data_IF_216779517102
#
_entry.id   IF_216779517102
#
_cell.length_a   1.000
_cell.length_b   1.000
_cell.length_c   1.000
_cell.angle_alpha   90.00
_cell.angle_beta   90.00
_cell.angle_gamma   90.00
#
_symmetry.space_group_name_H-M   'P 1'
#
loop_
_entity.id
_entity.type
_entity.pdbx_description
1 polymer ?
#
# COMPACT_ATOMS: atom_id res chain seq x y z
N UNK A 1 17.36 12.52 -18.91
CA UNK A 1 17.19 11.47 -17.71
C UNK A 1 15.62 11.09 -17.72
N UNK A 2 15.47 9.22 -17.76
CA UNK A 2 14.08 8.33 -17.94
C UNK A 2 13.88 9.16 -16.86
N UNK A 3 12.41 9.37 -16.73
CA UNK A 3 11.48 9.90 -15.38
C UNK A 3 11.41 8.71 -14.41
N UNK A 4 11.39 8.85 -12.95
CA UNK A 4 11.17 7.91 -12.96
C UNK A 4 9.56 7.39 -12.24
N UNK A 5 8.76 6.31 -12.40
CA UNK A 5 7.34 6.07 -11.64
C UNK A 5 7.33 5.12 -10.91
N UNK A 6 6.60 5.16 -9.85
CA UNK A 6 6.54 4.06 -9.19
C UNK A 6 5.18 3.73 -9.24
N UNK A 7 4.75 2.44 -9.14
CA UNK A 7 3.34 1.61 -9.44
C UNK A 7 3.29 1.05 -8.23
N UNK A 8 2.51 2.13 -7.17
CA UNK A 8 2.20 1.34 -5.85
C UNK A 8 1.14 0.51 -5.90
N UNK A 9 1.37 -0.63 -5.91
CA UNK A 9 0.43 -1.80 -5.24
C UNK A 9 -0.54 -2.12 -4.20
N UNK A 10 -1.79 -1.77 -3.94
CA UNK A 10 -1.68 -2.36 -2.22
C UNK A 10 -2.20 -4.17 -2.37
N UNK A 11 -1.68 -4.45 -0.96
CA UNK A 11 -1.39 -5.76 -1.14
C UNK A 11 -2.80 -7.08 -1.52
N UNK A 12 -2.89 -7.59 -2.04
CA UNK A 12 -4.16 -8.46 -2.17
C UNK A 12 -5.04 -8.88 -0.65
N UNK A 13 -6.37 -9.03 -1.24
CA UNK A 13 -7.02 -9.45 0.21
C UNK A 13 -6.92 -10.80 0.91
N UNK A 14 -6.59 -10.31 2.38
CA UNK A 14 -6.36 -11.48 3.45
C UNK A 14 -7.76 -11.80 4.14
N UNK A 15 -6.95 -12.91 4.92
CA UNK A 15 -7.99 -13.43 5.94
C UNK A 15 -8.40 -12.28 7.18
N UNK A 16 -7.57 -11.45 7.73
CA UNK A 16 -7.78 -10.41 8.22
C UNK A 16 -8.81 -9.31 7.30
N UNK A 17 -8.66 -9.09 6.26
CA UNK A 17 -9.51 -8.36 5.48
C UNK A 17 -10.71 -8.67 5.30
N UNK A 18 -11.18 -10.59 5.33
CA UNK A 18 -12.24 -10.30 5.31
C UNK A 18 -13.24 -10.77 6.80
N UNK A 19 -12.41 -11.38 7.91
CA UNK A 19 -13.16 -10.85 9.17
C UNK A 19 -12.87 -9.62 10.16
N UNK A 20 -12.72 -8.52 9.30
CA UNK A 20 -12.53 -7.27 9.89
C UNK A 20 -11.63 -7.05 10.63
N UNK A 21 -10.51 -7.47 10.82
CA UNK A 21 -9.77 -7.42 11.74
C UNK A 21 -8.22 -6.15 11.24
N UNK A 22 -8.33 -5.62 12.28
CA UNK A 22 -7.03 -4.63 12.09
C UNK A 22 -5.56 -5.34 11.75
N UNK A 23 -5.59 -4.81 10.49
CA UNK A 23 -4.36 -5.27 10.24
C UNK A 23 -2.77 -4.22 9.87
N UNK A 24 -2.34 -3.91 10.84
CA UNK A 24 -1.16 -3.05 10.97
C UNK A 24 -0.12 -4.12 10.86
N UNK A 25 1.09 -4.49 11.55
CA UNK A 25 2.05 -4.83 11.77
C UNK A 25 2.01 -6.54 11.90
N UNK A 26 0.72 -7.33 12.21
CA UNK A 26 0.04 -8.16 12.29
C UNK A 26 -0.29 -8.73 11.11
N UNK A 27 0.49 -9.59 10.72
CA UNK A 27 -0.10 -10.87 9.23
C UNK A 27 -0.76 -12.08 9.21
N UNK A 28 -1.70 -11.68 7.88
CA UNK A 28 -2.21 -13.14 7.87
C UNK A 28 -2.01 -13.83 5.70
N UNK A 29 -2.24 -14.49 5.19
CA UNK A 29 -2.01 -15.07 4.33
C UNK A 29 -2.99 -14.32 3.36
N UNK A 30 -2.94 -14.11 1.97
CA UNK A 30 -3.94 -14.00 1.39
C UNK A 30 -5.24 -15.22 0.97
N UNK A 31 -6.07 -14.50 1.07
CA UNK A 31 -7.37 -15.46 0.56
C UNK A 31 -7.06 -15.68 -0.64
N UNK A 32 -7.75 -17.14 -1.00
CA UNK A 32 -7.90 -17.62 -2.47
C UNK A 32 -8.68 -16.42 -3.39
N UNK A 33 -9.81 -15.90 -2.86
CA UNK A 33 -10.36 -14.56 -3.44
C UNK A 33 -9.02 -13.45 -3.90
N UNK A 34 -8.14 -12.96 -2.81
CA UNK A 34 -7.57 -12.25 -2.83
C UNK A 34 -6.29 -12.51 -3.81
N UNK A 35 -5.53 -13.59 -4.20
CA UNK A 35 -4.83 -14.45 -4.85
C UNK A 35 -5.27 -14.18 -6.11
N UNK A 36 -6.73 -14.99 -6.50
CA UNK A 36 -7.53 -14.23 -7.79
C UNK A 36 -7.10 -12.80 -8.67
N UNK A 37 -7.87 -11.56 -7.29
CA UNK A 37 -7.56 -10.91 -7.64
C UNK A 37 -5.97 -10.10 -8.20
N UNK A 38 -5.28 -10.41 -7.20
CA UNK A 38 -3.65 -10.08 -8.07
C UNK A 38 -3.08 -10.67 -8.88
N UNK A 39 -3.61 -11.90 -9.77
CA UNK A 39 -3.53 -12.96 -10.73
C UNK A 39 -4.41 -11.58 -11.91
N UNK A 40 -5.39 -11.00 -11.65
CA UNK A 40 -5.96 -10.48 -12.43
C UNK A 40 -5.47 -8.79 -12.60
N UNK A 41 -5.27 -8.69 -11.66
CA UNK A 41 -4.27 -7.27 -11.76
C UNK A 41 -2.54 -8.08 -12.56
N UNK A 42 -2.05 -8.49 -12.17
CA UNK A 42 -0.91 -8.84 -13.04
C UNK A 42 -0.72 -9.34 -14.52
N UNK A 43 -1.98 -10.02 -15.17
CA UNK A 43 -2.24 -10.15 -16.29
C UNK A 43 -3.03 -8.37 -16.92
N UNK A 44 -3.61 -7.59 -16.35
CA UNK A 44 -3.84 -6.29 -16.85
C UNK A 44 -2.39 -5.58 -16.94
N UNK A 45 -1.81 -5.36 -15.63
CA UNK A 45 -0.26 -4.95 -16.05
C UNK A 45 0.26 -5.51 -16.77
N UNK A 46 0.65 -6.70 -17.53
CA UNK A 46 1.27 -7.44 -18.58
C UNK A 46 1.01 -6.80 -20.48
N UNK A 47 -0.84 -7.06 -19.80
CA UNK A 47 -1.27 -6.36 -20.94
C UNK A 47 -1.08 -4.77 -21.85
N UNK A 48 -1.26 -3.61 -20.42
CA UNK A 48 -0.58 -2.78 -20.84
C UNK A 48 0.61 -2.54 -21.31
N UNK A 49 1.65 -3.66 -21.59
CA UNK A 49 3.17 -3.19 -22.29
C UNK A 49 4.00 -2.48 -21.66
N UNK A 50 3.51 -2.54 -19.76
CA UNK A 50 4.49 -1.62 -19.34
C UNK A 50 5.46 -2.31 -18.71
N UNK A 51 6.83 -1.61 -18.86
CA UNK A 51 7.93 -2.70 -18.62
C UNK A 51 8.63 -2.02 -17.34
N UNK A 52 9.12 -3.03 -16.06
CA UNK A 52 9.51 -2.52 -14.59
C UNK A 52 10.91 -3.12 -14.55
N UNK A 53 11.76 -2.07 -14.17
CA UNK A 53 12.95 -2.38 -13.56
C UNK A 53 13.49 -3.06 -12.15
N UNK A 54 12.78 -2.56 -11.78
CA UNK A 54 12.81 -3.16 -10.39
C UNK A 54 11.54 -3.25 -9.32
N UNK A 55 11.41 -4.30 -8.46
CA UNK A 55 10.51 -4.56 -7.53
C UNK A 55 10.53 -4.27 -6.01
N UNK A 56 10.15 -3.82 -5.22
CA UNK A 56 10.02 -3.56 -3.71
C UNK A 56 8.45 -3.76 -3.07
N UNK A 57 8.88 -4.13 -1.64
CA UNK A 57 7.66 -4.49 -1.18
C UNK A 57 8.00 -3.83 0.27
N UNK A 58 6.83 -4.15 1.33
CA UNK A 58 7.54 -3.78 2.61
C UNK A 58 7.95 -5.66 2.77
N UNK A 59 7.75 -5.57 4.40
CA UNK A 59 8.88 -7.29 4.21
C UNK A 59 7.11 -8.04 5.37
N UNK A 60 5.85 -7.72 4.83
CA UNK A 60 5.17 -8.53 5.17
C UNK A 60 5.07 -9.42 4.53
N UNK A 61 3.96 -10.74 4.48
CA UNK A 61 4.19 -11.76 4.40
C UNK A 61 2.93 -11.55 2.83
N UNK A 62 1.73 -10.96 3.29
CA UNK A 62 0.93 -10.54 2.23
C UNK A 62 1.31 -9.47 1.31
N UNK A 63 2.57 -8.89 1.59
CA UNK A 63 2.94 -8.08 -0.23
C UNK A 63 4.00 -8.87 -0.37
N UNK A 64 4.83 -9.90 0.15
CA UNK A 64 5.92 -10.77 -0.69
C UNK A 64 4.81 -11.59 -1.75
N UNK A 65 3.67 -12.42 -0.97
CA UNK A 65 2.99 -12.97 -1.57
C UNK A 65 2.10 -12.01 -2.54
N UNK A 66 1.60 -11.40 -2.77
CA UNK A 66 1.32 -10.13 -3.64
C UNK A 66 2.46 -9.90 -4.92
N UNK A 67 3.71 -9.40 -4.24
CA UNK A 67 4.68 -9.19 -5.55
C UNK A 67 5.05 -10.37 -5.99
N UNK A 68 5.15 -11.39 -5.52
CA UNK A 68 4.68 -13.00 -5.76
C UNK A 68 4.50 -13.18 -7.53
N UNK A 69 3.14 -13.01 -7.40
CA UNK A 69 2.17 -13.48 -8.36
C UNK A 69 2.34 -12.04 -9.54
N UNK A 70 2.32 -11.07 -8.66
CA UNK A 70 2.05 -9.79 -10.03
C UNK A 70 3.74 -10.19 -10.83
N UNK A 71 4.66 -10.15 -10.12
CA UNK A 71 5.92 -10.81 -10.73
C UNK A 71 6.23 -11.83 -11.83
N UNK A 72 4.83 -13.37 -11.79
CA UNK A 72 4.71 -14.45 -12.22
C UNK A 72 4.03 -13.82 -13.32
N UNK A 73 3.09 -12.99 -12.92
CA UNK A 73 2.02 -13.09 -14.11
C UNK A 73 2.94 -11.82 -15.69
N UNK A 74 3.73 -11.08 -14.96
CA UNK A 74 4.52 -10.56 -15.57
C UNK A 74 5.50 -11.38 -16.52
N UNK A 75 5.83 -12.25 -16.25
CA UNK A 75 7.02 -13.05 -16.76
C UNK A 75 8.36 -12.67 -16.57
N UNK A 76 8.88 -12.28 -15.09
CA UNK A 76 9.80 -11.06 -14.40
C UNK A 76 9.98 -12.43 -13.28
N UNK A 77 9.44 -14.03 -13.22
CA UNK A 77 10.45 -14.26 -12.19
C UNK A 77 11.74 -14.63 -11.87
N UNK A 78 12.65 -14.36 -11.43
CA UNK A 78 14.36 -14.62 -11.18
C UNK A 78 14.82 -13.70 -11.97
N UNK A 79 14.24 -12.72 -12.91
CA UNK A 79 14.58 -11.73 -13.76
C UNK A 79 14.67 -10.40 -13.41
N UNK A 80 13.89 -9.86 -12.47
CA UNK A 80 13.86 -8.46 -11.79
C UNK A 80 14.26 -8.62 -10.54
N UNK A 81 15.54 -7.80 -10.20
CA UNK A 81 15.64 -6.73 -8.64
C UNK A 81 14.80 -6.94 -7.76
N UNK A 82 14.15 -7.67 -6.66
CA UNK A 82 13.47 -7.26 -5.47
C UNK A 82 14.01 -7.18 -4.01
N UNK A 83 13.23 -5.87 -3.43
CA UNK A 83 14.21 -5.81 -2.30
C UNK A 83 12.95 -5.12 -1.69
N UNK A 84 13.45 -5.74 -0.26
CA UNK A 84 12.31 -5.47 1.31
C UNK A 84 12.50 -4.29 1.85
N UNK A 85 11.67 -3.28 2.36
CA UNK A 85 12.07 -2.25 2.64
C UNK A 85 10.77 -2.07 3.85
N UNK A 86 11.41 -2.33 4.88
CA UNK A 86 10.20 -1.87 6.03
C UNK A 86 9.76 -0.75 6.62
N UNK A 87 10.23 0.46 6.30
CA UNK A 87 10.16 1.72 6.03
C UNK A 87 8.41 2.16 5.00
N UNK A 88 8.05 1.15 4.29
CA UNK A 88 6.69 0.69 3.68
C UNK A 88 5.90 0.18 4.26
N UNK A 89 6.04 -0.37 5.66
CA UNK A 89 5.32 -1.25 6.20
C UNK A 89 3.90 -0.35 6.26
N UNK A 90 2.95 -1.07 6.78
CA UNK A 90 1.67 -0.56 7.43
C UNK A 90 1.94 0.25 8.76
N UNK A 91 0.68 0.81 9.13
CA UNK A 91 0.93 1.75 10.51
C UNK A 91 0.83 0.52 11.45
N UNK A 92 1.46 0.70 12.43
CA UNK A 92 1.40 -0.01 13.18
C UNK A 92 0.49 0.34 14.25
N UNK A 93 -0.40 -0.83 14.66
CA UNK A 93 -1.74 -0.28 15.31
C UNK A 93 -1.81 -0.56 17.20
N UNK A 94 -0.16 -1.05 17.44
CA UNK A 94 0.34 -1.52 18.50
C UNK A 94 -0.52 -2.45 18.96
N UNK A 95 -1.36 -2.05 20.43
CA UNK A 95 -2.05 -3.40 20.98
C UNK A 95 -3.50 -3.71 20.73
N UNK A 96 -3.79 -2.98 19.26
CA UNK A 96 -4.57 -3.70 18.81
C UNK A 96 -5.13 -3.77 17.31
N UNK A 97 -3.41 -4.33 17.02
CA UNK A 97 -2.95 -5.30 16.01
C UNK A 97 -3.55 -6.57 15.95
N UNK A 98 -4.27 -7.31 15.17
CA UNK A 98 -5.30 -7.97 14.86
C UNK A 98 -6.39 -7.90 15.61
N UNK A 99 -6.56 -6.95 16.88
CA UNK A 99 -8.40 -6.97 16.95
C UNK A 99 -9.02 -6.69 16.23
N UNK A 100 -10.07 -6.64 16.55
CA UNK A 100 -11.41 -6.39 15.30
C UNK A 100 -11.73 -4.84 15.40
N UNK A 101 -11.25 -4.85 14.12
CA UNK A 101 -11.06 -2.82 13.24
C UNK A 101 -12.52 -2.05 13.61
N UNK A 102 -13.94 -3.15 13.38
CA UNK A 102 -15.16 -2.30 14.17
C UNK A 102 -15.18 -1.44 15.52
N UNK A 103 -14.11 -2.37 16.26
CA UNK A 103 -14.15 -1.73 18.26
C UNK A 103 -13.54 -0.95 18.22
N UNK A 104 -11.93 -0.84 17.11
CA UNK A 104 -10.62 0.43 17.23
C UNK A 104 -11.47 1.06 16.66
N UNK A 105 -12.11 1.91 15.02
CA UNK A 105 -12.09 2.45 14.20
C UNK A 105 -13.76 3.40 14.38
N UNK A 106 -14.75 2.44 14.82
CA UNK A 106 -16.34 3.24 15.56
C UNK A 106 -16.15 2.99 16.74
N UNK A 107 -15.26 2.47 17.61
CA UNK A 107 -15.43 2.17 19.29
C UNK A 107 -14.60 3.18 19.87
N UNK A 108 -13.23 2.86 19.84
CA UNK A 108 -11.95 3.36 20.59
C UNK A 108 -11.53 4.75 20.08
N UNK A 109 -11.60 4.98 19.22
CA UNK A 109 -11.00 6.13 18.78
C UNK A 109 -11.85 7.36 18.25
N UNK A 110 -13.19 7.10 18.21
CA UNK A 110 -13.82 8.19 18.19
C UNK A 110 -14.40 8.62 19.74
N UNK A 111 -14.58 7.88 20.58
CA UNK A 111 -14.21 7.81 21.81
C UNK A 111 -12.95 8.48 22.90
N UNK A 112 -12.46 8.80 22.32
CA UNK A 112 -10.67 9.17 22.79
C UNK A 112 -10.83 10.75 22.08
N UNK A 113 -10.77 10.77 20.60
CA UNK A 113 -10.76 11.81 20.28
C UNK A 113 -11.89 12.64 20.10
N UNK A 114 -13.40 12.29 21.02
CA UNK A 114 -14.30 13.24 20.96
C UNK A 114 -15.04 13.77 19.72
N UNK A 115 -15.16 12.70 18.49
CA UNK A 115 -15.83 12.91 17.11
C UNK A 115 -16.71 11.38 16.87
N UNK A 116 -17.84 11.80 16.35
CA UNK A 116 -18.70 10.96 15.64
C UNK A 116 -18.12 9.57 14.77
N UNK A 117 -17.35 10.30 13.94
CA UNK A 117 -16.80 9.52 13.37
C UNK A 117 -15.09 9.57 12.67
N UNK A 118 -14.47 8.07 13.17
CA UNK A 118 -13.19 8.69 12.67
C UNK A 118 -12.82 8.89 11.54
N UNK A 119 -13.58 8.68 10.29
CA UNK A 119 -13.59 9.24 9.11
C UNK A 119 -13.38 10.59 8.56
N UNK A 120 -13.76 11.89 9.65
CA UNK A 120 -13.56 13.07 9.77
C UNK A 120 -12.33 13.61 10.57
N UNK A 121 -11.69 12.48 10.51
CA UNK A 121 -10.04 12.98 11.30
C UNK A 121 -9.07 12.91 10.38
N UNK A 122 -8.18 13.94 10.27
CA UNK A 122 -6.95 13.69 9.29
C UNK A 122 -6.36 12.72 9.78
N UNK A 123 -5.58 12.28 8.92
CA UNK A 123 -4.67 11.35 9.04
C UNK A 123 -3.51 11.67 10.12
N UNK A 124 -2.74 12.72 10.58
CA UNK A 124 -1.91 13.06 11.78
C UNK A 124 -2.87 12.90 12.78
N UNK A 125 -4.14 13.36 12.91
CA UNK A 125 -5.03 12.94 14.08
C UNK A 125 -5.40 11.81 14.66
N UNK A 126 -5.64 10.43 13.46
CA UNK A 126 -5.80 9.39 13.64
C UNK A 126 -4.30 8.69 14.15
N UNK A 127 -3.43 9.17 13.71
CA UNK A 127 -2.32 8.33 14.04
C UNK A 127 -1.95 8.73 15.32
N UNK A 128 -1.70 10.11 16.13
CA UNK A 128 -1.34 10.52 17.31
C UNK A 128 -2.93 9.69 18.40
N UNK A 129 -3.81 9.79 17.69
CA UNK A 129 -5.59 8.88 18.21
C UNK A 129 -4.95 7.40 18.40
N UNK A 130 -4.52 6.98 17.64
CA UNK A 130 -3.90 5.66 17.48
C UNK A 130 -2.84 5.43 18.73
N UNK A 131 -1.52 6.20 19.30
CA UNK A 131 -0.82 6.53 20.07
C UNK A 131 -1.42 6.55 21.44
N UNK A 132 -2.48 7.38 21.86
CA UNK A 132 -3.28 7.27 22.95
C UNK A 132 -3.78 6.53 23.31
N UNK A 133 -4.60 5.40 22.43
CA UNK A 133 -5.02 4.22 22.74
C UNK A 133 -4.63 3.18 22.47
N UNK A 134 -2.84 3.54 22.98
CA UNK A 134 -2.14 1.85 22.38
C UNK A 134 -1.43 1.48 23.95
N UNK A 135 -1.92 0.95 24.56
CA UNK A 135 -1.30 0.30 26.06
C UNK A 135 -0.08 -0.25 25.73
N UNK A 136 0.40 -0.79 24.49
CA UNK A 136 1.87 -1.28 24.24
C UNK A 136 3.14 -0.71 23.44
N UNK A 137 3.03 0.82 23.84
CA UNK A 137 3.59 1.67 23.61
C UNK A 137 4.11 1.33 21.65
N UNK A 138 3.45 0.62 20.71
CA UNK A 138 4.10 0.32 19.67
C UNK A 138 4.14 1.15 18.42
N UNK A 139 2.51 1.90 18.70
CA UNK A 139 1.97 2.70 17.54
C UNK A 139 2.89 3.93 17.04
N UNK A 140 3.20 4.77 15.79
CA UNK A 140 3.83 5.60 15.84
C UNK A 140 3.03 6.95 15.69
N UNK A 141 3.91 7.74 16.12
CA UNK A 141 2.79 9.26 16.29
C UNK A 141 3.00 9.63 14.98
N UNK A 142 2.55 10.53 14.33
CA UNK A 142 2.32 11.42 13.06
C UNK A 142 3.72 11.49 12.53
N UNK A 143 4.53 12.26 13.18
CA UNK A 143 5.73 12.90 12.88
C UNK A 143 6.95 11.58 12.62
N UNK A 144 7.08 10.81 13.52
CA UNK A 144 7.98 9.35 13.55
C UNK A 144 7.25 8.40 12.06
N UNK A 145 6.17 8.12 11.83
CA UNK A 145 5.29 7.51 10.94
C UNK A 145 5.44 8.19 9.17
N UNK A 146 5.14 9.79 9.11
CA UNK A 146 5.35 10.25 8.46
C UNK A 146 6.90 10.23 7.92
N UNK A 147 7.36 10.36 8.43
CA UNK A 147 9.49 10.54 8.51
C UNK A 147 9.43 9.20 7.84
N UNK A 148 9.11 8.47 8.19
CA UNK A 148 9.57 6.48 7.91
C UNK A 148 8.54 6.46 6.29
N UNK A 149 7.84 7.07 6.22
CA UNK A 149 7.03 6.72 5.37
C UNK A 149 7.53 7.58 3.94
N UNK A 150 7.85 8.49 4.13
CA UNK A 150 8.86 9.62 3.23
C UNK A 150 9.98 8.68 2.65
N UNK A 151 10.67 9.02 3.94
CA UNK A 151 12.31 8.19 3.58
C UNK A 151 12.40 6.82 2.84
N UNK A 152 11.33 6.02 3.04
CA UNK A 152 11.40 4.85 2.21
C UNK A 152 10.73 4.97 0.86
N UNK A 153 9.94 5.69 0.56
CA UNK A 153 9.52 5.93 -0.82
C UNK A 153 10.80 7.39 -1.41
N UNK A 154 11.17 7.53 -0.67
CA UNK A 154 12.32 8.91 -1.84
C UNK A 154 13.47 7.85 -1.32
N UNK A 155 13.84 6.69 -1.10
CA UNK A 155 14.75 5.81 -0.86
C UNK A 155 15.16 4.92 -2.31
N UNK A 156 13.64 4.52 -2.65
CA UNK A 156 12.71 3.38 -3.53
C UNK A 156 13.03 4.16 -4.89
N UNK A 157 12.75 5.33 -4.85
CA UNK A 157 12.61 6.37 -5.84
C UNK A 157 14.34 6.47 -6.64
N UNK A 158 14.66 7.20 -5.44
CA UNK A 158 16.41 7.16 -5.97
C UNK A 158 17.15 6.28 -6.20
N UNK A 159 16.64 4.82 -5.99
CA UNK A 159 16.96 3.61 -5.85
C UNK A 159 17.11 3.45 -7.50
N UNK A 160 16.02 3.23 -8.07
CA UNK A 160 15.38 3.84 -9.23
C UNK A 160 15.71 4.62 -10.53
N UNK A 161 15.92 5.94 -9.93
CA UNK A 161 16.72 6.85 -10.75
C UNK A 161 18.06 6.75 -10.74
N UNK A 162 18.87 5.99 -9.97
CA UNK A 162 20.21 5.53 -9.84
C UNK A 162 20.82 4.87 -10.81
N UNK A 163 19.59 3.81 -10.93
CA UNK A 163 19.82 2.69 -12.24
C UNK A 163 19.42 3.12 -13.60
N UNK A 164 19.34 4.65 -14.14
CA UNK A 164 18.30 4.77 -15.28
C UNK A 164 17.41 5.56 -14.79
N UNK A 165 16.39 5.04 -14.08
CA UNK A 165 15.02 5.88 -14.00
C UNK A 165 13.82 4.69 -14.53
N UNK A 166 12.94 5.04 -14.82
CA UNK A 166 11.75 4.03 -15.55
C UNK A 166 10.76 3.73 -14.37
N UNK A 167 10.03 3.11 -14.72
CA UNK A 167 9.24 1.84 -13.73
C UNK A 167 9.47 1.18 -12.57
N UNK A 168 9.21 0.87 -11.46
CA UNK A 168 9.21 0.20 -10.61
C UNK A 168 8.05 0.22 -10.51
N UNK A 169 8.34 -1.63 -9.31
CA UNK A 169 6.62 -2.38 -8.65
C UNK A 169 6.75 -2.03 -7.27
N UNK A 170 5.94 -1.87 -6.83
CA UNK A 170 5.97 -1.39 -5.33
C UNK A 170 4.63 -1.68 -4.52
N UNK A 171 4.87 -2.99 -3.65
CA UNK A 171 3.89 -3.61 -2.92
C UNK A 171 3.77 -2.85 -1.52
N UNK A 172 2.82 -2.15 -1.22
CA UNK A 172 2.48 -1.65 0.46
C UNK A 172 1.01 -1.91 0.95
N UNK A 173 0.72 -1.12 1.90
CA UNK A 173 -0.43 -0.96 2.82
C UNK A 173 -1.49 -0.21 2.70
N UNK A 174 -3.06 -0.02 2.50
CA UNK A 174 -3.90 1.13 2.18
C UNK A 174 -3.71 2.52 3.26
N UNK A 175 -3.12 2.20 4.44
CA UNK A 175 -3.37 3.67 5.59
C UNK A 175 -1.45 4.28 4.71
N UNK A 176 -0.99 3.55 4.64
CA UNK A 176 0.92 3.53 4.15
C UNK A 176 0.77 4.76 2.67
N UNK A 177 -0.09 3.71 1.63
CA UNK A 177 -0.28 4.56 0.88
C UNK A 177 -1.23 6.11 0.60
N UNK A 178 -2.42 5.86 1.34
CA UNK A 178 -3.11 7.27 1.85
C UNK A 178 -2.07 8.14 2.06
N UNK A 179 -1.19 8.00 3.37
CA UNK A 179 -0.47 8.91 4.10
C UNK A 179 1.14 9.35 3.00
N UNK A 180 1.00 8.81 2.12
CA UNK A 180 2.40 8.96 1.43
C UNK A 180 1.79 9.83 0.40
N UNK A 181 0.24 10.17 -0.10
CA UNK A 181 -0.64 10.40 -0.95
C UNK A 181 -0.95 11.78 -0.77
N UNK A 182 -0.78 11.80 1.07
CA UNK A 182 -1.39 13.56 1.69
C UNK A 182 0.12 13.65 1.91
N UNK A 183 1.24 13.18 2.23
CA UNK A 183 2.64 13.92 1.95
C UNK A 183 2.80 14.67 0.79
N UNK A 184 2.27 14.37 -0.66
CA UNK A 184 2.56 14.30 -1.95
C UNK A 184 1.58 16.01 -2.04
N UNK A 185 0.63 15.57 -1.82
CA UNK A 185 -0.36 16.68 -1.94
C UNK A 185 -1.70 16.65 -0.50
N UNK A 186 -1.36 17.74 0.16
CA UNK A 186 -1.84 17.90 1.72
C UNK A 186 -4.18 17.86 1.30
N UNK A 187 -4.11 18.22 0.18
CA UNK A 187 -5.49 18.45 -0.15
C UNK A 187 -6.20 17.28 0.11
N UNK A 188 -5.36 16.06 0.15
CA UNK A 188 -5.73 14.64 0.14
C UNK A 188 -6.13 14.55 2.25
N UNK A 189 -6.81 15.03 2.31
CA UNK A 189 -6.52 15.07 4.12
C UNK A 189 -7.38 13.92 4.94
N UNK A 190 -7.55 13.02 4.07
CA UNK A 190 -8.07 11.71 4.56
C UNK A 190 -7.63 10.07 4.03
N UNK A 191 -8.09 9.47 4.51
CA UNK A 191 -7.33 8.09 4.31
C UNK A 191 -8.44 8.06 2.81
N UNK A 192 -7.61 7.78 1.55
CA UNK A 192 -8.68 7.72 -0.14
C UNK A 192 -9.56 6.43 -0.01
N UNK A 193 -8.94 5.20 0.93
CA UNK A 193 -9.55 4.11 0.77
C UNK A 193 -9.06 3.30 0.03
N UNK A 194 -8.12 3.07 -0.26
CA UNK A 194 -7.81 2.37 -1.77
C UNK A 194 -7.79 0.77 -1.41
N UNK A 195 -8.14 0.73 -2.54
CA UNK A 195 -8.37 -1.06 -2.80
C UNK A 195 -7.81 -1.74 -2.37
N UNK A 196 -7.85 -3.44 -2.42
CA UNK A 196 -6.73 -4.25 -2.58
C UNK A 196 -6.35 -4.44 -4.31
N UNK A 197 -5.56 -4.69 -4.62
CA UNK A 197 -5.38 -4.73 -6.09
C UNK A 197 -4.80 -3.34 -6.29
N UNK A 198 -5.70 -2.57 -5.88
CA UNK A 198 -5.56 -0.97 -6.43
C UNK A 198 -4.20 -0.43 -6.88
N UNK A 199 -3.70 0.03 -7.90
CA UNK A 199 -2.68 0.69 -8.04
C UNK A 199 -2.60 1.99 -7.92
N UNK A 200 -1.71 3.01 -7.06
CA UNK A 200 -1.37 4.33 -7.17
C UNK A 200 -0.12 4.65 -7.80
N UNK A 201 -0.20 5.36 -8.95
CA UNK A 201 1.18 5.76 -9.86
C UNK A 201 1.56 6.74 -9.34
N UNK A 202 2.78 7.12 -8.69
CA UNK A 202 3.50 8.19 -8.62
C UNK A 202 4.83 8.19 -9.42
N UNK A 203 4.63 9.69 -10.15
CA UNK A 203 6.12 9.94 -10.91
C UNK A 203 7.40 10.99 -10.11
N UNK A 204 8.67 10.54 -9.79
CA UNK A 204 9.27 11.25 -8.88
C UNK A 204 10.62 12.00 -9.90
N UNK A 205 10.73 13.31 -9.92
CA UNK A 205 11.45 13.89 -10.74
C UNK A 205 11.99 15.19 -10.12
N UNK A 206 13.51 15.45 -10.24
CA UNK A 206 13.75 16.34 -9.33
C UNK A 206 13.60 16.59 -8.04
N UNK A 207 13.54 15.50 -7.00
CA UNK A 207 13.50 15.24 -5.89
C UNK A 207 11.81 15.73 -5.38
N UNK A 208 10.97 15.59 -6.13
CA UNK A 208 9.62 15.55 -5.89
C UNK A 208 8.50 14.37 -6.23
N UNK A 209 7.97 14.63 -5.97
CA UNK A 209 6.76 13.67 -6.17
C UNK A 209 5.51 14.00 -6.86
N UNK A 210 4.93 13.31 -7.62
CA UNK A 210 3.51 13.91 -8.51
C UNK A 210 2.89 12.72 -8.74
N UNK A 211 1.07 12.92 -7.54
CA UNK A 211 0.30 11.98 -8.14
C UNK A 211 -0.22 11.99 -9.32
N UNK A 212 0.12 10.52 -9.84
CA UNK A 212 -0.57 10.61 -11.83
C UNK A 212 -1.81 9.70 -11.70
N UNK A 213 -2.05 8.96 -10.47
CA UNK A 213 -3.70 8.23 -10.66
C UNK A 213 -3.35 7.34 -9.08
N UNK A 214 -4.77 7.68 -8.05
CA UNK A 214 -4.86 7.24 -6.89
C UNK A 214 -5.66 6.27 -6.77
N UNK A 215 -5.19 4.54 -6.51
CA UNK A 215 -6.44 3.41 -6.18
C UNK A 215 -6.69 3.16 -7.51
N UNK A 216 -6.22 3.32 -9.00
CA UNK A 216 -6.71 2.64 -10.04
C UNK A 216 -7.10 1.15 -9.98
N UNK A 217 -7.86 0.60 -10.19
CA UNK A 217 -8.36 -0.38 -10.75
C UNK A 217 -8.67 -0.60 -11.98
N UNK A 218 -7.98 -0.42 -13.06
CA UNK A 218 -8.52 -0.41 -14.58
C UNK A 218 -7.32 -1.79 -14.58
N UNK A 219 -6.62 -2.35 -14.39
CA UNK A 219 -5.63 -3.12 -14.71
C UNK A 219 -6.28 -4.37 -13.88
N UNK A 220 -6.63 -4.33 -12.88
CA UNK A 220 -7.77 -5.37 -12.36
C UNK A 220 -8.76 -6.05 -13.36
N UNK A 221 -9.84 -4.61 -13.93
CA UNK A 221 -10.86 -5.39 -14.57
C UNK A 221 -10.52 -5.43 -16.40
N UNK A 222 -9.07 -5.02 -16.41
CA UNK A 222 -8.70 -5.90 -17.85
C UNK A 222 -8.45 -6.92 -17.76
N UNK A 223 -7.63 -7.44 -16.67
CA UNK A 223 -7.29 -8.80 -16.60
C UNK A 223 -8.52 -9.78 -16.35
N UNK A 224 -9.45 -9.52 -15.25
CA UNK A 224 -10.77 -10.37 -14.76
C UNK A 224 -11.13 -10.52 -16.34
N UNK A 225 -11.65 -9.44 -16.96
CA UNK A 225 -12.22 -9.69 -18.74
C UNK A 225 -11.33 -10.77 -19.24
N UNK A 226 -9.94 -10.67 -19.45
CA UNK A 226 -9.28 -11.43 -20.47
C UNK A 226 -9.76 -12.74 -19.55
N UNK A 227 -9.68 -13.22 -18.20
CA UNK A 227 -9.49 -14.67 -17.84
C UNK A 227 -10.83 -14.81 -18.20
N UNK A 228 -12.60 -14.67 -17.93
CA UNK A 228 -13.88 -14.48 -18.46
C UNK A 228 -14.21 -15.26 -19.76
N UNK A 229 -13.09 -14.34 -21.10
CA UNK A 229 -12.91 -15.32 -22.15
C UNK A 229 -12.08 -16.04 -22.11
N UNK A 230 -11.80 -17.17 -21.60
CA UNK A 230 -10.88 -17.99 -21.43
C UNK A 230 -11.76 -18.98 -20.54
N UNK A 231 -12.40 -18.95 -20.21
CA UNK A 231 -13.37 -20.03 -19.56
C UNK A 231 -14.70 -20.26 -20.34
#
# INVERSE_FOLDING_TARGET
MTKTKLYIIRHGKTMFNTIGRAQGWSDTPLTAEGECGIHELGIGLRESGLKFSKAFSSDSGRTIQTMGIVIEELGLTGNIPYTFDKRIREWCFGSFDGAYGGELFYGVIPRVLNTDDYKELSLPELANGLVEVDTAGWAEPWEQLSSRILDGFTAIAKDVEASGGGNALVVSHSMTIGAFAYLIDEAITKNPGVQNGSVTVVEYENGKFTIQTLGDMSYHQVGSKILEKQK
#
